data_IF_204447426029
#
_entry.id   IF_204447426029
#
_cell.length_a   1.000
_cell.length_b   1.000
_cell.length_c   1.000
_cell.angle_alpha   90.00
_cell.angle_beta   90.00
_cell.angle_gamma   90.00
#
_symmetry.space_group_name_H-M   'P 1'
#
loop_
_entity.id
_entity.type
_entity.pdbx_description
1 polymer ?
#
# COMPACT_ATOMS: atom_id res chain seq x y z
N UNK A 1 21.84 1.33 -15.33
CA UNK A 1 20.65 1.42 -13.82
C UNK A 1 19.96 0.62 -14.65
N UNK A 2 19.24 -0.21 -14.27
CA UNK A 2 18.18 -1.16 -15.09
C UNK A 2 16.45 -1.00 -14.61
N UNK A 3 15.95 -0.62 -15.51
CA UNK A 3 14.44 0.17 -15.25
C UNK A 3 13.82 -0.52 -14.59
N UNK A 4 13.96 -2.16 -13.74
CA UNK A 4 13.20 -2.51 -13.06
C UNK A 4 13.47 -2.20 -11.92
N UNK A 5 14.87 -1.26 -11.53
CA UNK A 5 15.21 -1.35 -10.18
C UNK A 5 14.63 -0.43 -9.33
N UNK A 6 13.73 0.80 -10.04
CA UNK A 6 13.15 1.48 -9.53
C UNK A 6 11.48 1.37 -8.52
N UNK A 7 10.94 0.37 -9.42
CA UNK A 7 9.87 -0.42 -8.76
C UNK A 7 9.98 -1.01 -8.14
N UNK A 8 10.39 -2.12 -8.39
CA UNK A 8 11.35 -2.91 -7.22
C UNK A 8 11.90 -2.40 -5.67
N UNK A 9 12.43 -1.26 -5.91
CA UNK A 9 12.71 -0.24 -4.83
C UNK A 9 11.57 0.45 -3.86
N UNK A 10 10.77 0.72 -4.74
CA UNK A 10 9.25 0.96 -4.43
C UNK A 10 8.59 0.07 -3.35
N UNK A 11 8.71 -0.95 -4.45
CA UNK A 11 7.71 -2.04 -3.45
C UNK A 11 8.78 -2.65 -2.36
N UNK A 12 10.25 -3.05 -2.08
CA UNK A 12 10.79 -3.58 -0.85
C UNK A 12 10.88 -2.67 -0.18
N UNK A 13 10.53 -1.26 -0.18
CA UNK A 13 10.27 -0.14 0.91
C UNK A 13 9.30 -0.65 1.84
N UNK A 14 7.62 -0.55 0.88
CA UNK A 14 6.41 -0.70 1.55
C UNK A 14 6.51 -2.56 2.04
N UNK A 15 7.24 -3.12 1.48
CA UNK A 15 7.67 -4.95 1.97
C UNK A 15 8.20 -4.45 3.46
N UNK A 16 9.03 -3.99 3.45
CA UNK A 16 9.83 -3.97 4.77
C UNK A 16 8.74 -3.06 5.87
N UNK A 17 8.69 -1.96 5.44
CA UNK A 17 7.82 -1.66 6.40
C UNK A 17 6.30 -2.37 7.20
N UNK A 18 5.78 -3.17 6.13
CA UNK A 18 4.54 -3.66 6.06
C UNK A 18 5.00 -5.42 7.28
N UNK A 19 6.41 -5.54 6.88
CA UNK A 19 7.13 -6.56 7.21
C UNK A 19 7.83 -6.37 9.11
N UNK A 20 7.83 -5.03 9.34
CA UNK A 20 7.82 -4.54 10.38
C UNK A 20 6.65 -4.41 11.39
N UNK A 21 5.76 -3.74 10.93
CA UNK A 21 4.51 -3.97 11.44
C UNK A 21 3.41 -5.32 11.31
N UNK A 22 4.21 -6.18 11.05
CA UNK A 22 3.75 -7.55 11.38
C UNK A 22 2.49 -7.92 10.15
N UNK A 23 2.50 -6.98 9.22
CA UNK A 23 1.03 -7.33 8.61
C UNK A 23 1.09 -7.87 7.16
N UNK A 24 3.20 -7.86 6.23
CA UNK A 24 3.30 -8.54 5.54
C UNK A 24 3.17 -10.07 5.54
N UNK A 25 2.49 -10.75 4.76
CA UNK A 25 1.97 -11.83 4.73
C UNK A 25 3.57 -12.84 4.22
N UNK A 26 3.50 -14.22 5.04
CA UNK A 26 4.68 -14.88 5.06
C UNK A 26 4.20 -16.01 4.40
N UNK A 27 4.84 -16.86 3.66
CA UNK A 27 4.65 -18.09 3.30
C UNK A 27 5.01 -19.16 4.72
N UNK A 28 5.60 -18.89 5.29
CA UNK A 28 5.98 -19.79 6.48
C UNK A 28 5.77 -18.84 7.81
N UNK A 29 5.15 -19.77 8.36
CA UNK A 29 4.12 -18.88 9.84
C UNK A 29 5.41 -18.80 10.91
N UNK A 30 6.25 -17.69 10.72
CA UNK A 30 7.03 -17.67 12.37
C UNK A 30 5.84 -16.70 12.73
N UNK A 31 5.81 -17.95 14.19
CA UNK A 31 5.22 -17.48 15.38
C UNK A 31 5.59 -16.07 15.74
N UNK A 32 6.38 -15.56 15.50
CA UNK A 32 6.62 -13.89 16.07
C UNK A 32 6.16 -13.05 15.10
N UNK A 33 6.06 -12.98 13.93
CA UNK A 33 5.32 -12.55 12.99
C UNK A 33 3.88 -12.77 13.18
N UNK A 34 3.26 -13.26 13.55
CA UNK A 34 1.61 -13.84 13.95
C UNK A 34 1.26 -12.75 14.84
N UNK A 35 2.27 -13.01 16.08
CA UNK A 35 2.09 -12.30 17.48
C UNK A 35 1.91 -11.26 16.58
N UNK A 36 3.03 -10.39 15.86
CA UNK A 36 3.39 -9.05 15.97
C UNK A 36 2.05 -8.41 15.22
N UNK A 37 1.55 -9.09 14.31
CA UNK A 37 0.04 -9.25 13.77
C UNK A 37 -1.00 -9.01 14.34
N UNK A 38 -1.42 -9.55 15.25
CA UNK A 38 -2.18 -9.70 15.96
C UNK A 38 -2.16 -8.90 17.51
N UNK A 39 -1.20 -8.45 17.80
CA UNK A 39 -0.91 -7.45 19.03
C UNK A 39 -1.32 -5.90 17.94
N UNK A 40 -0.35 -5.83 16.74
CA UNK A 40 -0.86 -4.44 15.96
C UNK A 40 -2.34 -4.22 15.74
N UNK A 41 -3.19 -5.19 15.15
CA UNK A 41 -4.70 -5.45 14.37
C UNK A 41 -5.03 -5.43 15.82
N UNK A 42 -4.70 -5.80 17.26
CA UNK A 42 -5.89 -5.43 18.56
C UNK A 42 -5.65 -4.38 18.70
N UNK A 43 -4.62 -3.95 18.76
CA UNK A 43 -4.12 -2.57 19.33
C UNK A 43 -4.91 -1.24 18.70
N UNK A 44 -5.20 -1.76 17.27
CA UNK A 44 -5.50 -0.58 16.46
C UNK A 44 -7.47 -0.71 16.55
N UNK A 45 -7.78 -1.89 16.59
CA UNK A 45 -9.02 -2.69 17.27
C UNK A 45 -9.31 -1.57 18.59
N UNK A 46 -8.74 -2.15 19.49
CA UNK A 46 -9.12 -1.11 20.48
C UNK A 46 -9.20 0.04 21.29
N UNK A 47 -8.02 0.95 20.10
CA UNK A 47 -7.99 2.09 19.47
C UNK A 47 -9.34 2.34 18.77
N UNK A 48 -10.28 1.96 17.97
CA UNK A 48 -11.52 1.93 17.22
C UNK A 48 -12.39 2.11 18.01
N UNK A 49 -12.67 1.61 18.82
CA UNK A 49 -13.55 1.10 19.29
C UNK A 49 -13.70 2.04 20.95
N UNK A 50 -12.39 2.11 21.17
CA UNK A 50 -12.69 4.13 22.40
C UNK A 50 -13.14 5.02 21.77
N UNK A 51 -12.51 5.11 20.37
CA UNK A 51 -12.88 6.10 19.69
C UNK A 51 -14.46 6.11 19.18
N UNK A 52 -14.92 4.87 18.88
CA UNK A 52 -16.20 5.03 19.00
C UNK A 52 -17.23 4.93 20.03
N UNK A 53 -16.80 4.57 21.00
CA UNK A 53 -17.74 4.96 22.49
C UNK A 53 -17.32 6.45 22.38
N UNK A 54 -16.57 7.23 22.51
CA UNK A 54 -16.62 8.75 22.90
C UNK A 54 -17.11 9.46 21.94
N UNK A 55 -17.43 8.65 20.42
CA UNK A 55 -18.57 9.23 19.12
C UNK A 55 -20.39 9.16 20.19
N UNK A 56 -20.19 8.20 20.71
CA UNK A 56 -21.75 7.93 21.28
C UNK A 56 -21.68 8.95 22.26
N UNK A 57 -20.79 9.01 23.48
CA UNK A 57 -20.96 9.91 24.65
C UNK A 57 -21.15 11.45 24.09
N UNK A 58 -20.58 12.13 23.05
CA UNK A 58 -20.36 13.30 22.59
C UNK A 58 -21.50 13.48 21.90
N UNK A 59 -22.49 12.80 21.43
CA UNK A 59 -23.11 12.86 19.82
C UNK A 59 -23.96 14.17 20.29
N UNK A 60 -24.25 14.42 21.27
CA UNK A 60 -24.91 15.75 21.49
C UNK A 60 -24.40 17.55 20.53
N UNK A 61 -22.62 16.96 20.87
CA UNK A 61 -21.78 18.41 20.59
C UNK A 61 -20.76 17.87 19.04
N UNK A 62 -21.34 18.76 18.06
CA UNK A 62 -21.36 18.54 16.55
C UNK A 62 -19.61 19.14 16.64
N UNK A 63 -19.38 19.79 17.14
CA UNK A 63 -17.84 19.70 17.25
C UNK A 63 -16.83 18.63 18.09
N UNK A 64 -16.97 18.34 18.99
CA UNK A 64 -16.21 17.00 19.78
C UNK A 64 -16.66 15.62 18.53
N UNK A 65 -18.26 15.78 17.58
CA UNK A 65 -17.93 14.16 16.93
C UNK A 65 -17.53 14.82 15.96
N UNK A 66 -17.69 15.89 15.51
CA UNK A 66 -16.68 16.21 13.92
C UNK A 66 -15.11 15.79 14.33
N UNK A 67 -14.89 16.18 15.35
CA UNK A 67 -13.66 16.21 15.53
C UNK A 67 -13.03 14.42 15.53
N UNK A 68 -13.95 14.10 16.74
CA UNK A 68 -13.80 12.27 17.02
C UNK A 68 -13.48 11.54 15.18
N UNK A 69 -15.39 11.84 14.57
CA UNK A 69 -15.46 11.15 13.14
C UNK A 69 -14.07 11.10 12.52
N UNK A 70 -13.81 12.72 12.49
CA UNK A 70 -12.62 12.79 11.20
C UNK A 70 -11.10 11.59 11.75
N UNK A 71 -11.03 11.46 12.71
CA UNK A 71 -10.17 10.28 13.20
C UNK A 71 -10.38 8.97 13.26
N UNK A 72 -11.51 8.80 13.78
CA UNK A 72 -12.24 7.47 13.58
C UNK A 72 -12.38 6.92 12.06
N UNK A 73 -12.50 7.68 11.30
CA UNK A 73 -12.76 7.21 9.61
C UNK A 73 -11.69 6.72 8.96
N UNK A 74 -10.33 7.08 8.92
CA UNK A 74 -8.87 6.81 8.65
C UNK A 74 -8.86 5.28 9.42
N UNK A 75 -8.84 5.12 10.77
CA UNK A 75 -8.83 4.04 11.51
C UNK A 75 -9.67 2.64 10.76
N UNK A 76 -11.29 3.19 10.77
CA UNK A 76 -12.32 2.27 10.38
C UNK A 76 -11.35 1.91 8.80
N UNK A 77 -11.00 2.81 8.20
CA UNK A 77 -10.98 2.56 6.12
C UNK A 77 -9.71 1.62 6.74
N UNK A 78 -8.72 1.96 7.12
CA UNK A 78 -7.48 0.95 7.51
C UNK A 78 -8.08 -0.52 8.58
N UNK A 79 -9.02 -0.34 9.15
CA UNK A 79 -9.13 -2.05 9.31
C UNK A 79 -9.78 -2.83 8.31
N UNK A 80 -10.05 -1.80 7.57
CA UNK A 80 -11.08 -3.03 6.14
C UNK A 80 -10.53 -3.00 5.45
N UNK A 81 -9.39 -2.13 4.78
CA UNK A 81 -7.98 -2.61 3.91
C UNK A 81 -7.33 -3.50 4.23
N UNK A 82 -6.71 -3.74 6.03
CA UNK A 82 -5.92 -4.86 6.52
C UNK A 82 -7.12 -6.22 6.31
N UNK A 83 -8.34 -6.06 6.69
CA UNK A 83 -8.97 -7.08 6.81
C UNK A 83 -9.01 -8.29 4.93
N UNK A 84 -9.73 -6.77 4.10
CA UNK A 84 -9.53 -7.36 2.92
C UNK A 84 -8.26 -7.59 2.25
N UNK A 85 -6.86 -7.14 2.37
CA UNK A 85 -5.89 -7.75 2.20
C UNK A 85 -5.36 -8.97 3.24
N UNK A 86 -5.53 -9.53 3.76
CA UNK A 86 -5.61 -10.60 4.31
C UNK A 86 -6.18 -11.71 3.59
N UNK A 87 -7.77 -11.72 4.05
CA UNK A 87 -8.70 -12.43 2.81
C UNK A 87 -8.04 -12.35 1.75
N UNK A 88 -7.66 -11.36 0.84
CA UNK A 88 -6.66 -11.66 -0.88
C UNK A 88 -5.12 -12.07 -0.76
N UNK A 89 -4.93 -12.29 0.70
CA UNK A 89 -3.52 -12.68 0.54
C UNK A 89 -2.93 -13.72 -0.03
N UNK A 90 -3.94 -14.92 -0.72
CA UNK A 90 -2.93 -15.47 -1.69
C UNK A 90 -3.01 -15.33 -3.13
N UNK A 91 -3.82 -14.43 -3.54
CA UNK A 91 -4.21 -13.44 -5.01
C UNK A 91 -3.21 -11.94 -5.14
N UNK A 92 -2.80 -12.05 -3.47
CA UNK A 92 -1.35 -11.06 -3.68
C UNK A 92 -0.36 -11.30 -3.95
N UNK A 93 0.21 -12.90 -3.27
CA UNK A 93 1.10 -13.44 -3.56
C UNK A 93 1.36 -13.30 -4.96
N UNK A 94 0.46 -13.98 -5.76
CA UNK A 94 0.05 -13.88 -6.94
C UNK A 94 0.61 -12.98 -7.98
N UNK A 95 0.39 -11.74 -7.45
CA UNK A 95 0.54 -10.54 -7.78
C UNK A 95 1.70 -10.70 -8.12
N UNK A 96 2.71 -10.60 -6.76
CA UNK A 96 4.02 -10.55 -6.26
C UNK A 96 4.77 -11.06 -7.46
N UNK A 97 4.59 -12.61 -7.23
CA UNK A 97 5.23 -13.35 -8.14
C UNK A 97 4.95 -12.44 -9.35
N UNK A 98 4.16 -12.34 -10.18
CA UNK A 98 3.76 -11.78 -11.47
C UNK A 98 5.04 -10.39 -11.52
N UNK A 99 5.03 -9.38 -10.41
CA UNK A 99 5.67 -8.53 -10.40
C UNK A 99 7.39 -8.70 -10.56
N UNK A 100 7.67 -10.04 -9.77
CA UNK A 100 9.24 -10.71 -9.79
C UNK A 100 9.47 -11.21 -10.52
N UNK A 101 8.49 -11.84 -11.61
CA UNK A 101 9.20 -12.79 -12.70
C UNK A 101 9.32 -11.61 -14.08
N UNK A 102 10.71 -11.48 -13.66
CA UNK A 102 11.77 -11.12 -14.95
C UNK A 102 11.31 -10.57 -16.44
N UNK A 103 10.88 -12.24 -16.73
CA UNK A 103 10.44 -12.34 -17.92
C UNK A 103 8.92 -12.04 -18.62
N UNK A 104 8.34 -11.49 -17.26
CA UNK A 104 7.40 -10.93 -17.86
C UNK A 104 7.74 -9.15 -18.76
N UNK A 105 8.51 -8.89 -18.22
CA UNK A 105 8.97 -7.78 -18.50
C UNK A 105 9.96 -6.92 -19.22
N UNK A 106 10.51 -8.47 -19.75
CA UNK A 106 12.28 -8.02 -20.23
C UNK A 106 11.81 -6.68 -21.82
N UNK A 107 12.47 -5.69 -21.41
CA UNK A 107 11.52 -4.58 -22.76
C UNK A 107 12.63 -5.32 -24.00
N UNK A 108 12.04 -5.35 -24.99
CA UNK A 108 12.72 -5.70 -26.19
C UNK A 108 12.74 -4.26 -26.95
N UNK A 109 12.57 -3.36 -26.17
CA UNK A 109 12.99 -2.18 -26.95
C UNK A 109 13.58 -0.73 -25.44
N UNK A 110 14.47 -0.16 -25.94
CA UNK A 110 15.09 0.62 -24.96
C UNK A 110 13.77 1.35 -24.44
N UNK A 111 13.05 2.35 -25.21
CA UNK A 111 12.24 3.28 -24.58
C UNK A 111 10.87 2.67 -23.69
N UNK A 112 10.72 1.14 -24.09
CA UNK A 112 10.44 0.55 -22.19
C UNK A 112 10.48 0.64 -21.21
N UNK A 113 12.27 0.78 -20.96
CA UNK A 113 13.04 0.50 -20.22
C UNK A 113 12.44 2.03 -19.79
N UNK A 114 12.57 2.88 -20.27
CA UNK A 114 12.25 4.46 -19.58
C UNK A 114 10.90 5.03 -19.30
N UNK A 115 9.79 3.84 -20.01
CA UNK A 115 8.45 4.23 -19.32
C UNK A 115 8.39 3.20 -18.12
N UNK A 116 8.85 1.99 -17.89
CA UNK A 116 8.82 1.56 -16.68
C UNK A 116 9.90 2.14 -15.32
N UNK A 117 10.98 2.53 -15.90
CA UNK A 117 11.52 3.61 -15.27
C UNK A 117 11.21 4.60 -14.18
N UNK A 118 10.26 5.11 -15.96
CA UNK A 118 9.45 6.64 -15.32
C UNK A 118 8.37 6.31 -14.20
N UNK A 119 7.45 5.36 -13.96
CA UNK A 119 6.16 4.60 -13.56
C UNK A 119 7.07 4.59 -11.84
N UNK A 120 8.06 3.30 -12.03
CA UNK A 120 9.10 3.41 -10.87
C UNK A 120 9.01 4.68 -10.06
N UNK A 121 9.42 5.57 -10.88
CA UNK A 121 10.03 7.04 -10.07
C UNK A 121 8.66 7.88 -9.89
N UNK A 122 7.65 7.57 -10.15
CA UNK A 122 6.39 8.27 -9.74
C UNK A 122 5.67 7.44 -8.70
N UNK A 123 5.61 5.98 -8.83
CA UNK A 123 5.18 5.63 -7.71
C UNK A 123 6.48 5.93 -6.66
N UNK A 124 7.75 6.23 -6.62
CA UNK A 124 8.58 6.55 -5.23
C UNK A 124 8.17 7.98 -4.90
N UNK A 125 8.03 8.90 -6.01
CA UNK A 125 7.52 10.22 -5.71
C UNK A 125 6.42 10.51 -4.82
N UNK A 126 5.19 9.87 -5.88
CA UNK A 126 4.00 10.04 -4.82
C UNK A 126 3.91 9.44 -3.80
N UNK A 127 4.69 8.17 -3.27
CA UNK A 127 4.96 7.76 -1.84
C UNK A 127 5.67 8.58 -1.06
N UNK A 128 6.82 8.99 -0.92
CA UNK A 128 7.53 10.17 -0.72
C UNK A 128 6.53 11.52 0.17
N UNK A 129 5.74 11.92 -1.07
CA UNK A 129 4.83 13.05 -0.90
C UNK A 129 3.98 12.54 0.23
N UNK A 130 3.13 11.69 -0.05
CA UNK A 130 2.03 10.88 0.46
C UNK A 130 2.37 10.72 1.99
N UNK A 131 3.37 9.89 1.84
CA UNK A 131 3.75 9.62 3.08
C UNK A 131 4.96 10.62 3.84
N UNK A 132 4.97 11.76 3.22
CA UNK A 132 5.54 13.05 4.15
C UNK A 132 4.46 14.01 4.74
N UNK A 133 3.66 13.86 3.85
CA UNK A 133 2.44 14.30 4.26
C UNK A 133 1.43 14.10 5.55
N UNK A 134 1.56 12.46 4.92
CA UNK A 134 1.25 11.95 6.61
C UNK A 134 1.35 12.16 8.05
N UNK A 135 3.03 11.63 7.80
CA UNK A 135 4.40 12.19 8.92
C UNK A 135 3.71 13.94 9.46
N UNK A 136 3.73 14.34 8.46
CA UNK A 136 3.44 16.10 8.96
C UNK A 136 1.96 15.83 9.89
N UNK A 137 0.84 15.38 9.31
CA UNK A 137 -0.48 15.87 10.06
C UNK A 137 -0.12 14.65 11.52
N UNK A 138 0.39 13.36 11.31
CA UNK A 138 0.90 12.79 12.75
C UNK A 138 1.88 13.72 13.54
N UNK A 139 2.82 14.64 12.87
CA UNK A 139 3.88 15.22 13.85
C UNK A 139 3.30 16.33 14.07
N UNK A 140 2.29 16.97 13.50
CA UNK A 140 1.64 18.39 14.24
C UNK A 140 0.60 17.81 14.87
N UNK A 141 -0.03 16.86 15.22
CA UNK A 141 -1.14 16.17 16.00
C UNK A 141 -0.42 15.99 17.28
N UNK A 142 0.84 15.23 17.72
CA UNK A 142 2.05 15.45 18.62
C UNK A 142 1.71 16.25 18.69
N UNK A 143 2.30 17.51 18.53
CA UNK A 143 3.17 19.03 18.74
C UNK A 143 1.51 19.53 19.26
N UNK A 144 0.61 19.62 19.05
CA UNK A 144 -0.65 20.39 18.70
C UNK A 144 -1.41 19.88 20.59
N UNK A 145 -0.79 18.61 20.36
CA UNK A 145 -1.38 17.94 21.82
C UNK A 145 -0.87 17.78 23.28
N UNK A 146 0.80 18.62 22.74
CA UNK A 146 1.04 18.62 24.02
C UNK A 146 1.59 20.19 24.19
N UNK A 147 1.07 20.95 23.56
CA UNK A 147 0.95 22.32 23.83
C UNK A 147 -0.38 22.98 23.97
N UNK A 148 -1.27 21.90 24.15
CA UNK A 148 -3.10 22.63 24.35
C UNK A 148 -3.00 21.94 25.78
N UNK A 149 -4.10 22.39 26.58
CA UNK A 149 -4.32 22.22 28.22
C UNK A 149 -4.53 20.74 28.05
N UNK A 150 -5.43 20.78 27.20
CA UNK A 150 -5.50 18.61 27.30
C UNK A 150 -4.52 18.22 26.00
N UNK A 151 -4.12 17.07 27.52
CA UNK A 151 -2.77 16.36 27.62
C UNK A 151 -2.87 15.16 26.26
N UNK A 152 -4.20 14.66 26.26
CA UNK A 152 -4.55 13.85 25.02
C UNK A 152 -4.65 14.39 23.77
N UNK A 153 -4.15 13.81 22.63
CA UNK A 153 -4.29 13.71 21.14
C UNK A 153 -5.78 13.59 21.00
N UNK A 154 -6.71 12.41 21.36
CA UNK A 154 -7.96 12.39 21.60
C UNK A 154 -8.50 12.55 22.08
N UNK A 155 -9.67 13.70 23.10
CA UNK A 155 -9.94 13.89 24.21
C UNK A 155 -11.02 12.40 24.60
N UNK A 156 -10.45 12.08 25.87
CA UNK A 156 -11.24 10.71 26.35
C UNK A 156 -12.39 11.87 27.41
N UNK A 157 -13.42 11.17 27.85
CA UNK A 157 -14.26 11.23 28.80
C UNK A 157 -14.25 10.88 30.39
N UNK A 158 -12.84 10.17 30.11
CA UNK A 158 -12.46 9.61 31.56
C UNK A 158 -11.34 10.16 31.83
N UNK A 159 -11.45 10.23 33.36
CA UNK A 159 -10.20 10.41 34.19
C UNK A 159 -8.88 9.63 33.90
N UNK A 160 -8.11 9.89 33.32
CA UNK A 160 -6.95 8.79 33.49
C UNK A 160 -5.73 9.06 34.43
N UNK A 161 -6.42 9.71 35.21
CA UNK A 161 -4.72 10.09 36.85
C UNK A 161 -3.70 10.17 36.17
N UNK A 162 -3.03 9.05 36.85
CA UNK A 162 -1.60 8.98 36.88
C UNK A 162 -1.26 8.36 35.43
N UNK A 163 -2.35 7.37 35.08
CA UNK A 163 -2.23 6.67 33.30
C UNK A 163 -2.68 7.89 31.94
N UNK A 164 -2.36 8.86 31.97
CA UNK A 164 -2.59 10.15 31.09
C UNK A 164 -1.12 10.13 30.08
N UNK A 165 -0.35 9.87 30.34
CA UNK A 165 1.14 9.77 29.22
C UNK A 165 1.33 8.09 28.74
N UNK A 166 0.97 7.16 30.09
CA UNK A 166 0.55 6.03 28.78
C UNK A 166 -0.31 5.61 27.91
N UNK A 167 -1.68 6.64 28.34
CA UNK A 167 -3.01 6.65 26.85
C UNK A 167 -2.35 7.62 26.05
N UNK A 168 -1.67 8.56 26.34
CA UNK A 168 -0.85 9.45 25.03
C UNK A 168 -0.20 8.20 24.45
N UNK A 169 0.87 7.53 24.73
CA UNK A 169 1.92 7.16 24.27
C UNK A 169 1.07 5.77 23.14
N UNK A 170 0.01 5.45 24.13
CA UNK A 170 -0.68 4.48 23.19
C UNK A 170 -2.01 4.91 22.20
N UNK A 171 -2.14 6.26 21.96
CA UNK A 171 -3.02 6.80 21.07
C UNK A 171 -1.91 6.85 19.81
N UNK A 172 -0.62 8.24 20.23
CA UNK A 172 0.13 8.58 19.49
C UNK A 172 0.72 6.91 18.02
N UNK A 173 0.62 5.85 18.97
CA UNK A 173 1.63 4.84 18.30
C UNK A 173 0.51 3.99 17.30
N UNK A 174 -0.79 4.15 18.17
CA UNK A 174 -1.82 3.85 17.34
C UNK A 174 -2.31 4.40 16.01
N UNK A 175 -2.03 5.62 16.03
CA UNK A 175 -2.20 6.58 15.12
C UNK A 175 -1.37 6.61 13.94
N UNK A 176 0.06 6.61 15.00
CA UNK A 176 1.22 6.35 13.64
C UNK A 176 0.79 5.07 13.26
N UNK A 177 0.90 3.99 13.57
CA UNK A 177 0.74 2.15 12.91
C UNK A 177 -0.07 2.89 12.09
N UNK A 178 -1.25 3.13 12.20
CA UNK A 178 -2.47 3.56 11.17
C UNK A 178 -2.21 4.13 9.89
N UNK A 179 -1.50 5.50 10.03
CA UNK A 179 -0.90 6.06 9.10
C UNK A 179 0.04 5.73 8.57
N UNK A 180 0.87 4.85 8.93
CA UNK A 180 2.17 3.91 8.41
C UNK A 180 1.62 2.98 7.28
N UNK A 181 0.52 2.52 7.82
CA UNK A 181 0.37 1.03 7.35
C UNK A 181 -0.76 1.35 6.35
N UNK A 182 -1.35 2.34 6.53
CA UNK A 182 -2.40 2.85 5.34
C UNK A 182 -1.62 3.02 4.22
N UNK A 183 -0.73 4.29 4.60
CA UNK A 183 -0.06 4.69 3.15
C UNK A 183 0.83 3.49 2.34
N UNK A 184 1.43 2.66 3.57
CA UNK A 184 1.82 1.34 2.68
C UNK A 184 0.74 0.65 2.06
N UNK A 185 -0.27 0.32 2.31
CA UNK A 185 -1.49 -0.62 1.88
C UNK A 185 -1.84 -0.14 0.16
N UNK A 186 -2.16 1.56 0.36
CA UNK A 186 -2.48 2.55 -0.91
C UNK A 186 -1.24 2.35 -1.60
N UNK A 187 -0.17 2.97 -1.12
CA UNK A 187 0.94 2.60 -2.15
C UNK A 187 1.33 1.14 -3.14
N UNK A 188 1.04 0.03 -2.45
CA UNK A 188 1.06 -1.32 -3.04
C UNK A 188 -0.23 -1.44 -4.11
N UNK A 189 -1.23 -1.13 -3.61
CA UNK A 189 -2.34 -0.70 -5.09
C UNK A 189 -1.50 -0.13 -5.94
N UNK A 190 -0.83 1.24 -5.76
CA UNK A 190 -0.67 1.83 -6.77
C UNK A 190 0.24 1.17 -7.54
N UNK A 191 1.12 0.68 -6.87
CA UNK A 191 2.50 -0.31 -7.59
C UNK A 191 2.40 -1.58 -7.99
N UNK A 192 0.84 -2.21 -7.98
CA UNK A 192 0.01 -2.83 -9.18
C UNK A 192 -0.40 -2.46 -10.12
N UNK A 193 -1.04 -1.61 -9.99
CA UNK A 193 -1.89 -1.23 -10.57
C UNK A 193 -0.88 -0.52 -11.87
N UNK A 194 0.36 0.52 -11.61
CA UNK A 194 1.44 0.67 -12.13
C UNK A 194 2.08 -0.55 -13.02
N UNK A 195 2.44 -1.33 -12.38
CA UNK A 195 2.83 -2.85 -12.98
C UNK A 195 1.93 -2.98 -14.13
N UNK A 196 0.60 -3.36 -13.59
CA UNK A 196 -0.42 -3.58 -14.60
C UNK A 196 -0.63 -2.82 -15.84
N UNK A 197 -0.28 -1.25 -15.91
CA UNK A 197 -0.48 -0.47 -16.64
C UNK A 197 0.88 -0.95 -17.71
N UNK A 198 2.08 -1.16 -17.23
CA UNK A 198 3.15 -1.62 -17.86
C UNK A 198 2.96 -2.60 -18.68
N UNK A 199 2.49 -3.49 -18.11
CA UNK A 199 2.28 -4.89 -18.66
C UNK A 199 1.05 -4.57 -20.23
N UNK A 200 0.55 -4.11 -20.18
CA UNK A 200 -0.53 -4.03 -20.91
C UNK A 200 -0.08 -3.01 -21.94
N UNK A 201 0.81 -2.10 -21.72
CA UNK A 201 1.20 -1.31 -23.08
C UNK A 201 2.33 -1.95 -23.45
N UNK A 202 3.27 -2.91 -23.01
CA UNK A 202 4.26 -3.73 -23.30
C UNK A 202 3.14 -4.98 -24.15
N UNK A 203 1.90 -5.45 -24.39
CA UNK A 203 0.80 -6.04 -24.77
C UNK A 203 0.54 -5.28 -26.03
N UNK A 204 0.31 -3.70 -26.00
CA UNK A 204 -0.18 -3.06 -26.88
C UNK A 204 0.88 -2.95 -28.28
N UNK A 205 2.15 -2.48 -27.54
CA UNK A 205 3.31 -2.79 -28.53
C UNK A 205 3.53 -3.75 -29.27
N UNK A 206 3.92 -4.96 -28.35
CA UNK A 206 3.95 -6.29 -29.33
C UNK A 206 2.64 -6.41 -30.44
N UNK A 207 1.50 -5.98 -30.17
CA UNK A 207 0.53 -6.30 -31.01
C UNK A 207 0.72 -5.48 -32.54
N UNK A 208 1.30 -3.99 -31.93
CA UNK A 208 1.75 -3.27 -32.94
C UNK A 208 2.89 -3.33 -34.02
N UNK A 209 3.51 -4.11 -33.30
CA UNK A 209 4.81 -4.32 -34.26
C UNK A 209 4.47 -5.54 -34.71
N UNK A 210 3.65 -6.52 -34.38
CA UNK A 210 3.00 -7.83 -35.54
C UNK A 210 2.35 -7.03 -36.72
N UNK A 211 1.51 -5.75 -36.38
CA UNK A 211 0.54 -5.39 -37.34
C UNK A 211 1.51 -4.64 -38.44
N UNK A 212 2.68 -4.39 -37.67
CA UNK A 212 3.78 -3.58 -39.26
C UNK A 212 4.67 -4.58 -39.82
N UNK A 213 4.48 -5.67 -39.52
CA UNK A 213 5.34 -7.01 -40.26
C UNK A 213 4.22 -7.04 -41.70
N UNK A 214 3.05 -6.61 -41.67
CA UNK A 214 2.66 -7.62 -42.39
C UNK A 214 2.66 -6.77 -43.71
N UNK A 215 3.34 -6.00 -43.87
CA UNK A 215 3.81 -4.75 -45.01
C UNK A 215 5.34 -5.24 -45.07
N UNK A 216 6.24 -5.97 -44.64
CA UNK A 216 7.98 -6.42 -45.02
C UNK A 216 7.68 -8.18 -44.90
N UNK A 217 8.80 -8.77 -46.12
CA UNK A 217 8.94 -9.48 -46.42
C UNK A 217 9.54 -10.75 -45.43
N UNK A 218 8.99 -10.75 -44.50
CA UNK A 218 9.51 -11.81 -43.24
C UNK A 218 9.02 -13.58 -43.71
N UNK A 219 9.59 -14.31 -42.56
CA UNK A 219 8.99 -16.30 -42.68
C UNK A 219 8.45 -16.06 -42.41
N UNK A 220 6.54 -16.82 -42.64
CA UNK A 220 6.14 -16.96 -41.88
C UNK A 220 6.20 -17.83 -40.32
N UNK A 221 7.25 -18.43 -40.23
CA UNK A 221 7.52 -18.93 -39.07
C UNK A 221 7.67 -18.49 -37.92
N UNK A 222 8.87 -17.09 -38.53
CA UNK A 222 9.06 -16.09 -37.18
C UNK A 222 7.81 -15.72 -36.92
N UNK A 223 6.53 -14.79 -37.81
CA UNK A 223 5.31 -14.41 -37.46
C UNK A 223 4.59 -15.29 -36.62
N UNK A 224 4.33 -16.41 -36.78
CA UNK A 224 4.22 -17.59 -35.99
C UNK A 224 4.69 -17.34 -34.43
N UNK A 225 6.02 -17.73 -34.51
CA UNK A 225 6.24 -17.77 -33.19
C UNK A 225 6.18 -16.65 -32.66
N UNK A 226 5.94 -15.54 -32.99
CA UNK A 226 5.60 -13.61 -31.97
C UNK A 226 4.69 -14.14 -31.95
N UNK A 227 3.68 -13.93 -32.34
CA UNK A 227 2.09 -13.92 -32.40
C UNK A 227 1.89 -15.41 -30.98
N UNK A 228 2.38 -16.38 -31.04
CA UNK A 228 2.71 -17.53 -30.11
C UNK A 228 2.75 -17.24 -28.68
N UNK A 229 4.13 -15.69 -28.60
CA UNK A 229 4.64 -15.23 -27.66
C UNK A 229 3.53 -14.12 -27.22
N UNK A 230 2.89 -13.75 -27.77
CA UNK A 230 1.95 -12.54 -27.76
C UNK A 230 0.47 -12.86 -26.72
N UNK A 231 0.18 -14.23 -27.53
CA UNK A 231 -0.96 -15.02 -27.18
C UNK A 231 -0.45 -15.32 -25.16
N UNK A 232 0.79 -16.20 -25.24
CA UNK A 232 1.39 -16.42 -24.27
C UNK A 232 1.02 -15.30 -23.09
N UNK A 233 1.38 -14.20 -23.66
CA UNK A 233 2.05 -13.37 -22.46
C UNK A 233 0.50 -12.59 -22.13
N UNK A 234 -0.70 -12.80 -23.48
CA UNK A 234 -1.46 -11.98 -22.95
C UNK A 234 -2.50 -12.98 -22.23
N UNK A 235 -2.29 -14.61 -21.69
CA UNK A 235 -2.66 -15.43 -21.10
C UNK A 235 -2.60 -15.58 -20.16
N UNK A 236 -0.70 -14.96 -19.88
CA UNK A 236 -0.21 -14.81 -18.61
C UNK A 236 -0.64 -13.94 -17.93
N UNK A 237 -1.41 -12.78 -18.46
CA UNK A 237 -1.95 -11.53 -17.73
C UNK A 237 -3.28 -11.68 -17.39
N UNK A 238 -4.18 -12.74 -18.05
CA UNK A 238 -5.56 -13.03 -17.63
C UNK A 238 -5.73 -14.49 -16.79
N UNK A 239 -4.21 -14.87 -16.71
CA UNK A 239 -4.56 -16.13 -15.74
C UNK A 239 -4.50 -15.81 -14.33
#
# INVERSE_FOLDING_TARGET
>A
MAPHTDLFTAFNFIRKFLEISGHWPHTTLSISSELRSFLSFTSSLIFFVTNMMEIVLHFSDFKDLAENMSVTAPVFAYIVKLVVFKMKRREFFRMVEMMTNAKTFEPRSEAHGDFVKTMGKTCILVMKIYGGICAVVVTLYACLSLSSETVLPIKFSYDFGSWVYGMYAFQMTAIMNVALNTVCLDMLAVCFMGTAIAQLQILEQKIHDLTKFDHEDYSPEEETRRMKQCVVHHTDIIK
#
